data_IF_155724981081
#
_entry.id   IF_155724981081
#
_cell.length_a   1.000
_cell.length_b   1.000
_cell.length_c   1.000
_cell.angle_alpha   90.00
_cell.angle_beta   90.00
_cell.angle_gamma   90.00
#
_symmetry.space_group_name_H-M   'P 1'
#
loop_
_entity.id
_entity.type
_entity.pdbx_description
1 polymer ?
#
# COMPACT_ATOMS: atom_id res chain seq x y z
N UNK A 1 68.15 -4.51 64.00
CA UNK A 1 69.21 -5.76 63.75
C UNK A 1 68.03 -6.92 62.87
N UNK A 2 68.71 -7.07 61.69
CA UNK A 2 68.73 -8.07 60.92
C UNK A 2 67.60 -8.72 60.45
N UNK A 3 67.41 -8.90 58.93
CA UNK A 3 67.20 -9.75 58.08
C UNK A 3 65.88 -9.57 57.49
N UNK A 4 65.26 -9.46 56.70
CA UNK A 4 64.47 -9.68 55.19
C UNK A 4 64.37 -9.44 54.22
N UNK A 5 65.72 -9.55 53.90
CA UNK A 5 65.83 -9.68 52.28
C UNK A 5 66.17 -11.31 51.53
N UNK A 6 64.75 -11.52 51.04
CA UNK A 6 64.61 -12.58 49.74
C UNK A 6 63.59 -13.15 49.73
N UNK A 7 62.88 -12.25 48.88
CA UNK A 7 61.23 -12.93 48.17
C UNK A 7 60.60 -12.11 47.39
N UNK A 8 61.64 -11.58 46.42
CA UNK A 8 61.42 -10.42 45.49
C UNK A 8 61.29 -11.10 43.82
N UNK A 9 62.01 -11.94 43.50
CA UNK A 9 62.34 -12.01 41.74
C UNK A 9 60.80 -13.35 41.32
N UNK A 10 59.89 -13.38 42.19
CA UNK A 10 59.20 -14.34 41.46
C UNK A 10 57.55 -14.07 41.25
N UNK A 11 57.41 -12.82 41.38
CA UNK A 11 56.09 -12.16 41.03
C UNK A 11 56.09 -11.26 39.86
N UNK A 12 57.20 -11.42 39.10
CA UNK A 12 57.30 -10.66 37.72
C UNK A 12 57.26 -11.98 36.73
N UNK A 13 57.16 -12.80 36.76
CA UNK A 13 57.44 -13.79 36.07
C UNK A 13 56.13 -14.33 35.09
N UNK A 14 55.26 -14.52 36.11
CA UNK A 14 53.95 -14.65 36.22
C UNK A 14 52.89 -13.55 35.49
N UNK A 15 53.22 -12.21 35.67
CA UNK A 15 52.26 -10.74 34.92
C UNK A 15 52.88 -11.25 33.75
N UNK A 16 53.77 -11.68 33.02
CA UNK A 16 54.31 -11.55 31.51
C UNK A 16 53.37 -12.78 30.42
N UNK A 17 53.06 -13.98 31.49
CA UNK A 17 52.39 -15.18 30.66
C UNK A 17 50.51 -14.88 30.26
N UNK A 18 50.20 -14.08 30.82
CA UNK A 18 48.69 -13.84 30.92
C UNK A 18 48.30 -12.82 30.03
N UNK A 19 48.98 -11.93 29.53
CA UNK A 19 48.71 -10.71 28.14
C UNK A 19 48.50 -11.33 26.87
N UNK A 20 49.41 -12.86 26.53
CA UNK A 20 49.54 -13.29 25.40
C UNK A 20 48.74 -14.15 24.81
N UNK A 21 47.48 -14.33 25.27
CA UNK A 21 46.37 -15.26 25.23
C UNK A 21 44.63 -14.37 25.17
N UNK A 22 44.82 -12.89 24.81
CA UNK A 22 43.68 -12.62 24.23
C UNK A 22 43.58 -11.91 22.60
N UNK A 23 44.60 -11.94 22.09
CA UNK A 23 44.45 -11.86 20.96
C UNK A 23 43.98 -12.45 19.60
N UNK A 24 43.27 -13.75 19.91
CA UNK A 24 43.27 -14.23 19.18
C UNK A 24 41.70 -15.07 19.60
N UNK A 25 40.69 -13.78 18.66
CA UNK A 25 39.38 -13.91 18.70
C UNK A 25 38.31 -13.50 17.77
N UNK A 26 39.19 -12.56 17.06
CA UNK A 26 38.51 -11.21 16.23
C UNK A 26 38.91 -12.37 14.81
N UNK A 27 37.90 -13.78 14.64
CA UNK A 27 37.52 -14.35 13.50
C UNK A 27 36.87 -13.42 12.87
N UNK A 28 37.20 -12.28 11.74
CA UNK A 28 36.14 -12.24 10.63
C UNK A 28 35.33 -12.83 10.66
N UNK A 29 34.38 -12.88 10.58
CA UNK A 29 33.18 -14.33 10.09
C UNK A 29 33.40 -13.75 8.52
N UNK A 30 33.98 -14.83 7.58
CA UNK A 30 33.87 -14.34 6.35
C UNK A 30 32.45 -14.77 6.19
N UNK A 31 31.91 -14.31 5.64
CA UNK A 31 30.40 -15.10 5.12
C UNK A 31 30.24 -15.89 3.97
N UNK A 32 29.19 -17.35 4.52
CA UNK A 32 29.71 -18.19 3.57
C UNK A 32 29.29 -17.86 2.53
N UNK A 33 29.92 -18.43 0.96
CA UNK A 33 28.81 -18.32 0.02
C UNK A 33 28.03 -19.99 0.01
N UNK A 34 27.01 -19.43 -0.10
CA UNK A 34 25.88 -20.67 -0.19
C UNK A 34 25.35 -20.93 -1.18
N UNK A 35 25.74 -20.17 -2.52
CA UNK A 35 25.38 -20.85 -4.21
C UNK A 35 25.99 -19.57 -5.06
N UNK A 36 26.66 -20.05 -6.31
CA UNK A 36 27.06 -18.99 -7.36
C UNK A 36 26.09 -19.34 -8.53
N UNK A 37 25.02 -18.21 -9.22
CA UNK A 37 24.57 -18.31 -9.98
C UNK A 37 25.39 -17.04 -10.82
N UNK A 38 25.83 -17.96 -11.95
CA UNK A 38 26.30 -16.95 -13.15
C UNK A 38 27.78 -15.70 -12.32
N UNK A 39 27.72 -14.78 -12.32
CA UNK A 39 28.87 -13.77 -10.92
C UNK A 39 28.81 -13.48 -10.37
N UNK A 40 27.65 -14.02 -9.44
CA UNK A 40 26.74 -13.73 -8.79
C UNK A 40 26.87 -14.71 -7.33
N UNK A 41 27.49 -14.08 -6.46
CA UNK A 41 27.61 -15.34 -4.74
C UNK A 41 25.88 -14.73 -4.38
N UNK A 42 25.16 -15.96 -3.75
CA UNK A 42 24.43 -15.70 -2.57
C UNK A 42 24.97 -16.15 -1.62
N UNK A 43 25.08 -15.43 -0.23
CA UNK A 43 26.01 -15.56 0.89
C UNK A 43 24.88 -15.87 1.96
N UNK A 44 25.30 -17.04 2.76
CA UNK A 44 24.56 -17.08 3.59
C UNK A 44 23.59 -15.93 5.05
N UNK A 45 24.31 -14.81 5.30
CA UNK A 45 23.63 -14.02 5.91
C UNK A 45 22.54 -13.29 4.19
N UNK A 46 22.26 -13.68 3.36
CA UNK A 46 21.65 -13.11 2.38
C UNK A 46 20.06 -13.95 2.91
N UNK A 47 20.42 -15.36 2.76
CA UNK A 47 19.29 -16.10 3.39
C UNK A 47 18.80 -16.17 4.49
N UNK A 48 19.47 -15.40 5.71
CA UNK A 48 19.21 -15.08 6.78
C UNK A 48 18.36 -13.97 7.11
N UNK A 49 18.73 -13.25 6.39
CA UNK A 49 18.33 -12.09 6.06
C UNK A 49 16.40 -11.84 5.44
N UNK A 50 16.66 -13.11 4.57
CA UNK A 50 15.42 -13.07 3.93
C UNK A 50 14.38 -13.74 4.65
N UNK A 51 14.75 -14.95 5.79
CA UNK A 51 14.16 -15.76 6.42
C UNK A 51 13.38 -14.71 7.46
N UNK A 52 13.99 -13.52 8.27
CA UNK A 52 14.01 -12.89 9.15
C UNK A 52 12.74 -11.84 8.82
N UNK A 53 13.10 -11.43 7.52
CA UNK A 53 12.10 -10.63 6.31
C UNK A 53 10.59 -11.42 6.66
N UNK A 54 10.74 -12.95 6.24
CA UNK A 54 9.50 -13.62 5.96
C UNK A 54 9.17 -13.37 7.47
N UNK A 55 9.63 -13.89 8.40
CA UNK A 55 9.05 -14.36 9.48
C UNK A 55 8.50 -12.40 10.82
N UNK A 56 9.04 -11.70 10.17
CA UNK A 56 8.46 -10.06 10.29
C UNK A 56 7.43 -9.75 9.56
N UNK A 57 6.81 -10.79 8.89
CA UNK A 57 5.59 -10.52 7.66
C UNK A 57 4.50 -11.59 8.41
N UNK A 58 5.22 -12.34 9.47
CA UNK A 58 4.07 -13.55 10.12
C UNK A 58 4.40 -14.57 8.69
N UNK A 59 4.63 -14.85 8.39
CA UNK A 59 5.02 -15.89 7.73
C UNK A 59 5.72 -17.05 8.84
N UNK A 60 5.27 -18.09 8.34
CA UNK A 60 5.13 -19.24 9.39
C UNK A 60 6.40 -19.80 8.45
N UNK A 61 7.80 -20.31 8.77
CA UNK A 61 8.62 -21.06 8.36
C UNK A 61 8.68 -22.83 8.52
N UNK A 62 8.63 -23.36 7.84
CA UNK A 62 8.72 -24.74 7.52
C UNK A 62 10.28 -25.26 7.62
N UNK A 63 10.66 -26.86 8.01
CA UNK A 63 11.72 -27.54 7.36
C UNK A 63 12.05 -27.47 6.08
N UNK A 64 11.36 -27.28 5.21
CA UNK A 64 11.38 -26.96 3.91
C UNK A 64 12.33 -25.75 3.40
N UNK A 65 11.83 -25.01 4.66
CA UNK A 65 12.15 -22.97 3.97
C UNK A 65 13.94 -23.11 3.82
N UNK A 66 14.60 -23.94 4.92
CA UNK A 66 16.03 -24.02 4.58
C UNK A 66 16.78 -24.28 3.28
N UNK A 67 15.69 -24.88 2.36
CA UNK A 67 16.23 -25.31 1.14
C UNK A 67 15.65 -24.14 0.19
N UNK A 68 14.60 -23.99 0.16
CA UNK A 68 13.21 -23.01 -0.61
C UNK A 68 13.84 -21.79 -0.96
N UNK A 69 14.49 -21.19 0.23
CA UNK A 69 14.96 -19.89 0.27
C UNK A 69 16.22 -19.15 -0.51
N UNK A 70 17.64 -20.34 0.27
CA UNK A 70 18.10 -20.51 -1.40
C UNK A 70 18.46 -20.56 -2.52
N UNK A 71 16.81 -21.56 -3.02
CA UNK A 71 16.55 -21.62 -4.24
C UNK A 71 15.81 -20.51 -4.64
N UNK A 72 15.15 -19.65 -4.16
CA UNK A 72 14.21 -18.84 -4.70
C UNK A 72 15.16 -17.31 -4.71
N UNK A 73 16.53 -17.40 -4.21
CA UNK A 73 17.09 -16.65 -4.27
C UNK A 73 17.95 -16.53 -5.75
N UNK A 74 18.29 -17.66 -5.70
CA UNK A 74 18.67 -18.35 -7.14
C UNK A 74 18.05 -18.26 -8.01
N UNK A 75 16.51 -18.44 -7.96
CA UNK A 75 15.95 -18.03 -8.91
C UNK A 75 15.58 -16.40 -9.58
N UNK A 76 16.16 -15.83 -8.64
CA UNK A 76 16.32 -14.14 -8.38
C UNK A 76 17.31 -13.84 -9.31
N UNK A 77 18.53 -14.54 -9.19
CA UNK A 77 19.50 -14.05 -9.63
C UNK A 77 19.85 -14.65 -11.35
N UNK A 78 18.87 -15.85 -11.73
CA UNK A 78 19.08 -15.57 -13.07
C UNK A 78 17.95 -14.69 -13.96
N UNK A 79 17.21 -14.05 -12.93
CA UNK A 79 16.06 -13.20 -13.64
C UNK A 79 16.98 -11.61 -13.53
N UNK A 80 17.75 -11.93 -12.66
CA UNK A 80 18.89 -10.41 -12.84
C UNK A 80 19.80 -10.51 -13.77
N UNK A 81 20.10 -11.88 -13.58
CA UNK A 81 21.54 -11.61 -15.23
C UNK A 81 20.84 -11.58 -16.23
N UNK A 82 19.72 -12.08 -16.67
CA UNK A 82 19.25 -12.19 -18.39
C UNK A 82 19.03 -10.69 -18.23
N UNK A 83 18.52 -9.89 -17.42
CA UNK A 83 17.96 -8.50 -17.09
C UNK A 83 19.01 -7.78 -17.13
N UNK A 84 20.12 -7.83 -16.93
CA UNK A 84 21.74 -7.44 -17.38
C UNK A 84 21.64 -7.58 -19.02
N UNK A 85 22.09 -8.90 -19.36
CA UNK A 85 22.03 -9.17 -20.90
C UNK A 85 21.05 -8.11 -21.74
N UNK A 86 19.60 -8.21 -21.59
CA UNK A 86 18.88 -7.94 -22.31
C UNK A 86 18.25 -6.26 -21.44
N UNK A 87 19.57 -5.61 -21.50
CA UNK A 87 19.25 -4.35 -20.59
C UNK A 87 17.80 -3.79 -20.16
N UNK A 88 17.69 -4.25 -19.64
CA UNK A 88 16.23 -3.78 -18.83
C UNK A 88 16.68 -2.94 -18.17
N UNK A 89 16.16 -1.85 -17.96
CA UNK A 89 15.71 -0.39 -17.07
C UNK A 89 14.39 -0.27 -16.39
N UNK A 90 14.90 -0.02 -15.07
CA UNK A 90 13.65 0.68 -14.66
C UNK A 90 13.31 2.14 -13.87
N UNK A 91 12.42 2.76 -13.69
CA UNK A 91 12.10 4.49 -12.88
C UNK A 91 12.74 4.40 -11.94
N UNK A 92 14.46 5.18 -12.15
CA UNK A 92 14.78 5.32 -10.59
C UNK A 92 13.92 6.58 -9.72
N UNK A 93 12.94 6.94 -10.21
CA UNK A 93 12.07 8.11 -9.83
C UNK A 93 11.22 7.51 -8.95
N UNK A 94 10.59 6.67 -9.37
CA UNK A 94 9.88 6.08 -8.89
C UNK A 94 10.25 4.86 -7.60
N UNK A 95 11.10 4.49 -7.66
CA UNK A 95 12.07 3.26 -7.05
C UNK A 95 12.30 4.53 -5.58
N UNK A 96 12.60 5.90 -5.63
CA UNK A 96 12.92 6.35 -4.88
C UNK A 96 11.57 6.88 -4.25
N UNK A 97 10.79 7.54 -4.46
CA UNK A 97 9.56 7.86 -4.27
C UNK A 97 8.96 6.65 -3.38
N UNK A 98 9.09 5.38 -3.56
CA UNK A 98 8.55 3.98 -3.09
C UNK A 98 9.70 4.15 -1.66
N UNK A 99 10.91 4.10 -2.05
CA UNK A 99 11.55 3.81 -0.88
C UNK A 99 11.47 5.02 0.33
N UNK A 100 11.31 6.19 -0.18
CA UNK A 100 10.94 7.27 0.77
C UNK A 100 9.65 6.96 1.68
N UNK A 101 8.90 6.20 0.97
CA UNK A 101 7.42 6.54 1.85
C UNK A 101 7.70 5.19 2.39
N UNK A 102 8.23 4.24 2.32
CA UNK A 102 8.26 2.73 2.78
C UNK A 102 8.97 3.28 4.71
N UNK A 103 10.18 4.28 4.23
CA UNK A 103 10.79 4.52 5.23
C UNK A 103 10.01 5.34 6.24
N UNK A 104 9.31 6.07 5.47
CA UNK A 104 8.34 7.16 6.54
C UNK A 104 7.39 6.15 7.10
N UNK A 105 7.01 5.13 6.76
CA UNK A 105 6.14 4.31 7.27
C UNK A 105 6.89 3.12 8.29
N UNK A 106 7.97 2.88 7.98
CA UNK A 106 8.41 2.38 8.91
C UNK A 106 9.13 3.13 10.46
N UNK A 107 9.31 4.49 10.10
CA UNK A 107 9.89 5.03 11.41
C UNK A 107 8.49 5.81 11.85
N UNK A 108 7.62 5.73 11.26
CA UNK A 108 6.16 5.93 12.01
C UNK A 108 5.88 4.80 13.04
N UNK A 109 5.84 3.87 12.65
CA UNK A 109 5.64 2.31 13.46
C UNK A 109 6.52 2.20 14.37
N UNK A 110 7.75 2.51 14.16
CA UNK A 110 8.63 2.01 15.50
C UNK A 110 8.69 3.53 16.38
N UNK A 111 8.03 4.91 15.83
CA UNK A 111 8.42 5.92 16.38
C UNK A 111 9.61 7.21 16.67
N UNK A 112 10.28 6.62 16.00
CA UNK A 112 11.38 7.55 15.70
C UNK A 112 12.76 7.48 14.71
N UNK A 113 13.04 8.01 13.91
CA UNK A 113 14.48 7.85 13.17
C UNK A 113 15.38 7.14 13.94
N UNK A 114 15.71 7.42 15.25
CA UNK A 114 16.94 7.18 16.39
C UNK A 114 16.14 5.72 16.33
N UNK A 115 15.41 4.91 16.56
CA UNK A 115 14.63 3.80 16.82
C UNK A 115 14.62 2.73 15.98
N UNK A 116 14.71 3.37 14.56
CA UNK A 116 14.98 3.02 13.25
C UNK A 116 16.09 2.70 12.76
N UNK A 117 17.20 3.77 12.82
CA UNK A 117 18.62 3.63 12.88
C UNK A 117 19.29 2.19 13.92
N UNK A 118 18.88 2.30 15.33
CA UNK A 118 18.94 1.31 16.28
C UNK A 118 18.49 -0.13 15.81
N UNK A 119 17.19 -0.06 15.67
CA UNK A 119 16.89 -1.33 14.92
C UNK A 119 17.66 -2.30 13.23
N UNK A 120 17.81 -1.57 12.42
CA UNK A 120 18.65 -1.92 11.73
C UNK A 120 20.14 -1.76 12.12
N UNK A 121 20.66 -1.05 13.68
CA UNK A 121 22.15 -1.22 13.58
C UNK A 121 23.04 -0.13 12.16
N UNK A 122 21.94 0.45 11.68
CA UNK A 122 22.74 1.34 10.23
C UNK A 122 22.15 2.80 10.43
N UNK A 123 22.83 4.03 10.21
CA UNK A 123 21.88 5.19 10.04
C UNK A 123 20.98 5.44 8.56
N UNK A 124 20.17 6.32 8.53
CA UNK A 124 19.32 6.51 7.75
C UNK A 124 19.50 6.11 6.54
N UNK A 125 20.59 6.76 6.59
CA UNK A 125 21.44 6.37 4.52
C UNK A 125 21.30 5.48 4.33
N UNK A 126 22.16 4.77 5.08
CA UNK A 126 22.38 3.22 4.80
C UNK A 126 21.52 2.30 4.37
N UNK A 127 20.43 3.13 5.96
CA UNK A 127 19.28 2.06 5.09
C UNK A 127 18.06 2.62 4.16
N UNK A 128 18.31 3.30 3.65
CA UNK A 128 17.62 4.15 2.24
C UNK A 128 18.65 3.31 1.09
N UNK A 129 19.66 3.45 0.86
CA UNK A 129 20.39 2.72 0.15
C UNK A 129 20.39 1.14 0.17
N UNK A 130 20.10 0.65 1.04
CA UNK A 130 19.65 -1.04 1.41
C UNK A 130 18.48 -1.07 0.59
N UNK A 131 17.68 -0.29 0.98
CA UNK A 131 16.17 -0.21 0.86
C UNK A 131 15.79 -0.44 -0.75
N UNK A 132 16.36 1.09 -1.26
CA UNK A 132 16.62 1.56 -3.01
C UNK A 132 17.16 0.46 -3.46
N UNK A 133 18.06 -0.44 -3.53
CA UNK A 133 19.12 -1.48 -4.02
C UNK A 133 18.10 -3.19 -4.21
N UNK A 134 17.56 -3.29 -3.01
CA UNK A 134 16.33 -4.10 -2.83
C UNK A 134 14.99 -3.89 -4.03
N UNK A 135 14.82 -2.62 -3.82
CA UNK A 135 13.53 -2.35 -4.29
C UNK A 135 13.64 -2.84 -5.82
N UNK A 136 15.42 -1.85 -6.10
CA UNK A 136 15.39 -1.94 -7.78
C UNK A 136 15.98 -3.16 -8.09
N UNK A 137 16.18 -3.84 -7.52
CA UNK A 137 16.15 -5.35 -7.37
C UNK A 137 14.91 -6.26 -8.08
N UNK A 138 14.64 -5.75 -6.83
CA UNK A 138 12.93 -6.77 -7.43
C UNK A 138 12.07 -5.46 -8.81
N UNK A 139 12.36 -4.91 -8.61
CA UNK A 139 11.52 -4.32 -9.56
C UNK A 139 12.13 -4.54 -11.28
N UNK A 140 13.25 -4.95 -11.65
CA UNK A 140 14.08 -5.18 -12.50
C UNK A 140 13.83 -6.63 -13.19
N UNK A 141 13.69 -7.57 -11.52
CA UNK A 141 13.09 -8.81 -11.78
C UNK A 141 11.56 -9.25 -12.52
N UNK A 142 11.07 -8.52 -11.76
CA UNK A 142 9.32 -8.08 -12.41
C UNK A 142 9.72 -7.52 -13.57
N UNK A 143 9.78 -6.74 -13.58
CA UNK A 143 9.91 -6.69 -15.61
C UNK A 143 10.41 -7.21 -16.47
N UNK A 144 11.28 -8.45 -15.95
CA UNK A 144 12.57 -9.53 -16.71
C UNK A 144 11.18 -10.31 -17.18
N UNK A 145 10.24 -10.93 -16.17
CA UNK A 145 9.31 -11.98 -15.79
C UNK A 145 8.05 -11.21 -17.01
N UNK A 146 7.40 -10.14 -16.46
CA UNK A 146 6.90 -9.07 -17.48
C UNK A 146 7.28 -9.01 -19.03
N UNK A 147 8.73 -9.03 -19.34
CA UNK A 147 9.32 -9.15 -20.72
C UNK A 147 8.61 -10.75 -21.40
N UNK A 148 9.42 -12.37 -20.84
CA UNK A 148 9.29 -13.01 -20.70
C UNK A 148 7.94 -13.32 -21.35
N UNK A 149 6.50 -13.07 -20.52
CA UNK A 149 4.97 -13.56 -20.63
C UNK A 149 4.25 -12.27 -21.21
N UNK A 150 4.68 -11.03 -21.81
CA UNK A 150 4.14 -9.97 -22.29
C UNK A 150 2.96 -10.76 -23.53
N UNK A 151 3.41 -11.52 -24.79
CA UNK A 151 3.17 -12.42 -25.51
C UNK A 151 2.50 -13.26 -25.16
N UNK A 152 1.99 -14.00 -24.34
CA UNK A 152 1.17 -15.38 -23.32
C UNK A 152 -0.16 -14.93 -23.77
N UNK A 153 -0.87 -15.62 -24.28
CA UNK A 153 -2.31 -15.05 -24.34
C UNK A 153 -2.70 -16.66 -24.61
N UNK A 154 -4.40 -16.74 -24.31
CA UNK A 154 -4.69 -17.93 -23.86
C UNK A 154 -5.80 -18.28 -24.83
N UNK A 155 -6.27 -19.15 -26.23
CA UNK A 155 -7.17 -19.37 -26.60
C UNK A 155 -8.19 -19.91 -25.94
N UNK A 156 -9.55 -19.28 -26.33
CA UNK A 156 -10.84 -20.21 -25.80
C UNK A 156 -11.08 -21.84 -26.12
N UNK A 157 -10.49 -22.73 -26.47
CA UNK A 157 -10.03 -23.88 -26.09
C UNK A 157 -9.26 -24.20 -25.17
N UNK A 158 -7.57 -23.01 -24.94
CA UNK A 158 -7.49 -23.73 -23.78
C UNK A 158 -8.14 -23.08 -22.83
N UNK A 159 -8.85 -21.83 -22.47
CA UNK A 159 -9.70 -21.92 -21.34
C UNK A 159 -10.81 -22.70 -21.13
N UNK A 160 -11.47 -23.39 -21.96
CA UNK A 160 -12.39 -24.73 -21.81
C UNK A 160 -11.76 -25.91 -21.28
N UNK A 161 -10.78 -26.04 -22.02
CA UNK A 161 -9.98 -27.30 -21.10
C UNK A 161 -9.28 -27.16 -20.05
N UNK A 162 -8.67 -26.18 -19.56
CA UNK A 162 -8.20 -25.27 -18.30
C UNK A 162 -9.62 -25.15 -17.05
N UNK A 163 -10.97 -25.14 -17.67
CA UNK A 163 -11.70 -24.92 -16.85
C UNK A 163 -12.34 -26.29 -16.85
N UNK A 164 -12.30 -27.34 -17.60
CA UNK A 164 -12.70 -28.71 -17.22
C UNK A 164 -11.52 -29.57 -16.16
N UNK A 165 -10.27 -29.07 -16.42
CA UNK A 165 -9.43 -29.51 -15.53
C UNK A 165 -9.28 -29.40 -14.12
N UNK A 166 -10.28 -28.22 -13.86
CA UNK A 166 -10.60 -27.81 -12.50
C UNK A 166 -11.78 -28.84 -11.36
N UNK A 167 -11.36 -29.04 -10.67
CA UNK A 167 -11.97 -30.48 -9.78
C UNK A 167 -13.21 -29.20 -8.71
N UNK A 168 -14.41 -29.70 -8.93
CA UNK A 168 -15.61 -28.73 -9.17
C UNK A 168 -15.80 -27.56 -7.89
N UNK A 169 -14.86 -28.54 -6.68
CA UNK A 169 -14.50 -27.98 -5.28
C UNK A 169 -13.79 -26.97 -5.22
N UNK A 170 -12.81 -26.96 -6.41
CA UNK A 170 -11.50 -25.84 -6.26
C UNK A 170 -11.87 -24.98 -7.13
N UNK A 171 -13.07 -25.06 -7.94
CA UNK A 171 -13.68 -23.30 -8.89
C UNK A 171 -13.62 -22.81 -7.68
N UNK A 172 -13.33 -21.31 -8.54
CA UNK A 172 -13.51 -19.91 -7.48
C UNK A 172 -15.02 -19.61 -7.11
N UNK A 173 -15.29 -19.45 -5.69
CA UNK A 173 -16.35 -18.94 -5.35
C UNK A 173 -16.59 -17.64 -5.77
N UNK A 174 -17.85 -17.36 -6.60
CA UNK A 174 -18.35 -15.73 -6.85
C UNK A 174 -19.23 -15.63 -5.22
N UNK A 175 -18.23 -14.59 -5.08
CA UNK A 175 -19.56 -13.94 -4.00
C UNK A 175 -21.04 -13.22 -4.58
N UNK A 176 -22.45 -13.09 -3.80
CA UNK A 176 -23.31 -11.96 -4.02
C UNK A 176 -22.23 -11.02 -4.87
N UNK A 177 -22.89 -10.45 -5.86
CA UNK A 177 -21.97 -9.68 -6.25
C UNK A 177 -23.48 -8.32 -6.86
N UNK A 178 -23.45 -6.87 -6.80
CA UNK A 178 -24.47 -6.07 -6.41
C UNK A 178 -23.64 -4.41 -7.65
N UNK A 179 -24.82 -4.03 -8.37
CA UNK A 179 -24.81 -2.91 -8.86
C UNK A 179 -25.75 -1.76 -8.36
N UNK A 180 -25.26 -0.74 -7.76
CA UNK A 180 -25.54 0.21 -6.79
C UNK A 180 -25.21 1.76 -8.03
N UNK A 181 -26.86 2.56 -7.62
CA UNK A 181 -26.43 3.93 -8.27
C UNK A 181 -27.21 4.51 -7.47
N UNK A 182 -27.14 5.83 -7.16
CA UNK A 182 -27.33 6.46 -5.83
C UNK A 182 -27.42 8.21 -6.75
N UNK A 183 -28.33 8.90 -6.10
CA UNK A 183 -28.48 10.42 -6.00
C UNK A 183 -28.12 10.92 -4.79
N UNK A 184 -26.99 12.06 -5.07
CA UNK A 184 -26.62 12.95 -3.52
C UNK A 184 -27.01 14.25 -3.61
N UNK A 185 -27.37 14.61 -2.79
CA UNK A 185 -27.85 16.05 -2.17
C UNK A 185 -26.88 16.62 -1.16
N UNK A 186 -26.02 17.36 -1.22
CA UNK A 186 -25.55 18.04 -0.49
C UNK A 186 -25.85 19.17 0.66
N UNK A 187 -26.78 19.28 1.67
CA UNK A 187 -26.86 19.93 2.77
C UNK A 187 -26.48 21.63 2.16
N UNK A 188 -27.06 21.97 2.44
CA UNK A 188 -26.58 23.96 2.58
C UNK A 188 -26.08 24.18 3.90
N UNK A 189 -25.14 24.55 4.32
CA UNK A 189 -24.31 24.86 5.39
C UNK A 189 -24.66 26.52 5.05
N UNK A 190 -25.11 26.89 6.63
CA UNK A 190 -25.44 28.57 7.23
C UNK A 190 -23.75 29.46 6.99
N UNK A 191 -23.95 30.17 6.67
CA UNK A 191 -23.06 31.77 6.55
C UNK A 191 -22.48 31.67 7.63
N UNK A 192 -23.15 31.87 8.70
CA UNK A 192 -22.90 32.12 9.87
C UNK A 192 -21.77 30.81 11.07
N UNK A 193 -22.57 29.65 10.31
CA UNK A 193 -21.49 28.74 10.63
C UNK A 193 -20.38 28.52 10.07
N UNK A 194 -20.06 28.35 8.75
CA UNK A 194 -18.57 29.48 7.53
C UNK A 194 -17.68 30.17 8.60
N UNK A 195 -18.54 31.17 8.53
CA UNK A 195 -17.93 32.40 9.11
C UNK A 195 -17.43 32.28 10.97
N UNK A 196 -18.07 31.28 11.62
CA UNK A 196 -17.42 30.61 13.37
C UNK A 196 -16.03 29.79 12.82
N UNK A 197 -16.15 28.94 11.96
CA UNK A 197 -14.85 28.22 11.65
C UNK A 197 -13.99 29.18 10.99
N UNK A 198 -13.92 30.11 10.00
CA UNK A 198 -13.07 30.84 9.77
C UNK A 198 -12.32 31.63 10.89
N UNK A 199 -13.17 32.05 11.71
CA UNK A 199 -12.96 33.01 12.73
C UNK A 199 -12.00 32.18 13.54
N UNK A 200 -12.26 30.91 13.84
CA UNK A 200 -11.57 29.68 14.59
C UNK A 200 -10.17 29.80 14.58
N UNK A 201 -10.11 29.42 12.87
CA UNK A 201 -8.62 29.52 12.00
C UNK A 201 -7.83 30.52 11.89
N UNK A 202 -8.30 32.20 11.99
CA UNK A 202 -7.63 32.90 12.22
C UNK A 202 -7.21 32.91 13.54
N UNK A 203 -8.20 32.71 14.57
CA UNK A 203 -7.52 32.74 15.89
C UNK A 203 -6.26 31.68 16.51
N UNK A 204 -6.34 30.36 15.71
CA UNK A 204 -5.29 29.53 16.19
C UNK A 204 -3.97 29.91 14.80
N UNK A 205 -4.40 30.49 13.57
CA UNK A 205 -2.85 31.25 12.56
C UNK A 205 -2.38 32.47 13.46
N UNK A 206 -3.20 32.99 14.40
CA UNK A 206 -2.83 34.04 15.28
C UNK A 206 -2.09 33.70 16.64
N UNK A 207 -2.46 32.75 17.10
CA UNK A 207 -1.71 31.99 18.09
C UNK A 207 -0.40 31.71 18.02
N UNK A 208 -0.17 30.41 16.88
CA UNK A 208 0.95 30.44 16.23
C UNK A 208 1.62 31.01 15.46
N UNK A 209 1.40 32.13 14.81
CA UNK A 209 2.05 33.06 14.68
C UNK A 209 3.16 34.26 15.25
N UNK A 210 2.36 34.02 16.75
CA UNK A 210 2.53 34.83 17.88
C UNK A 210 3.36 34.01 19.14
N UNK A 211 3.82 32.66 18.40
CA UNK A 211 4.59 31.84 19.29
C UNK A 211 3.60 31.47 20.72
N UNK A 212 2.83 31.65 21.16
CA UNK A 212 1.85 31.70 21.78
C UNK A 212 1.43 30.26 22.41
N UNK A 213 0.88 29.49 21.06
CA UNK A 213 0.84 27.91 21.38
C UNK A 213 1.89 27.17 19.98
N UNK A 214 2.07 25.83 19.87
CA UNK A 214 2.64 25.46 18.43
C UNK A 214 1.54 24.84 17.62
N UNK A 215 1.88 25.01 16.37
CA UNK A 215 0.69 24.53 15.15
C UNK A 215 0.06 23.20 15.81
N UNK A 216 1.55 22.15 16.12
CA UNK A 216 1.40 20.77 16.46
C UNK A 216 0.43 20.66 17.77
N UNK A 217 0.58 20.96 18.54
CA UNK A 217 -0.33 21.19 19.69
C UNK A 217 -2.08 21.79 19.07
N UNK A 218 -2.30 22.84 18.92
CA UNK A 218 -3.58 22.89 18.38
C UNK A 218 -4.19 22.13 17.01
N UNK A 219 -3.01 21.49 16.18
CA UNK A 219 -3.47 20.00 15.48
C UNK A 219 -4.10 18.87 16.26
N UNK A 220 -3.45 18.52 17.30
CA UNK A 220 -3.91 17.73 17.95
C UNK A 220 -5.13 17.60 18.79
N UNK A 221 -5.49 19.01 19.51
CA UNK A 221 -6.97 19.43 20.18
C UNK A 221 -7.98 19.35 19.26
N UNK A 222 -7.55 19.98 18.00
CA UNK A 222 -8.78 21.00 16.98
C UNK A 222 -8.90 20.52 15.80
N UNK A 223 -7.95 19.73 15.08
CA UNK A 223 -8.11 19.23 14.13
C UNK A 223 -8.96 18.38 13.98
N UNK A 224 -9.57 18.68 13.00
CA UNK A 224 -10.88 17.72 12.46
C UNK A 224 -10.55 16.50 11.39
N UNK A 225 -9.15 16.09 10.82
CA UNK A 225 -8.95 15.17 10.09
C UNK A 225 -8.07 13.72 10.98
N UNK A 226 -8.63 13.12 11.60
CA UNK A 226 -8.98 12.23 12.23
C UNK A 226 -7.05 11.14 11.85
N UNK A 227 -6.97 11.34 10.66
CA UNK A 227 -5.45 10.71 9.96
C UNK A 227 -3.68 11.27 10.57
N UNK A 228 -4.33 12.77 10.57
CA UNK A 228 -3.02 13.80 11.12
C UNK A 228 -3.23 14.01 12.39
N UNK A 229 -4.14 14.32 13.02
CA UNK A 229 -4.74 15.28 14.38
C UNK A 229 -3.38 14.68 15.25
N UNK A 230 -3.19 13.30 15.33
CA UNK A 230 -2.49 12.91 16.12
C UNK A 230 -1.10 13.08 16.28
N UNK A 231 -0.54 13.26 15.19
CA UNK A 231 1.34 13.24 14.67
C UNK A 231 0.78 14.70 14.37
N UNK A 232 0.30 15.97 15.27
CA UNK A 232 0.35 17.09 15.09
C UNK A 232 0.08 17.63 13.94
N UNK A 233 -0.48 17.05 13.09
CA UNK A 233 -1.07 17.55 11.81
C UNK A 233 -0.11 17.07 10.28
N UNK A 234 1.00 16.56 10.66
CA UNK A 234 2.01 16.23 10.01
C UNK A 234 1.74 15.12 9.15
N UNK A 235 1.72 15.98 7.17
CA UNK A 235 0.78 15.19 6.28
C UNK A 235 2.37 14.11 5.63
N UNK A 236 3.02 14.32 5.78
CA UNK A 236 4.32 13.57 5.71
C UNK A 236 4.32 14.30 4.07
N UNK A 237 5.61 13.99 3.34
CA UNK A 237 6.37 14.56 1.88
C UNK A 237 5.32 13.85 1.24
N UNK A 238 4.59 14.57 0.23
CA UNK A 238 3.48 14.54 -0.85
C UNK A 238 4.05 15.32 -2.03
N UNK A 239 3.16 14.85 -3.04
CA UNK A 239 3.47 15.01 -4.72
C UNK A 239 2.83 16.43 -5.30
N UNK A 240 3.30 17.58 -5.82
CA UNK A 240 2.04 18.30 -5.91
C UNK A 240 1.10 17.80 -6.54
N UNK A 241 0.80 16.79 -7.42
CA UNK A 241 -0.02 16.35 -8.08
C UNK A 241 -0.90 15.32 -7.26
N UNK A 242 -0.90 15.08 -6.34
CA UNK A 242 -1.23 14.49 -5.34
C UNK A 242 -2.67 15.02 -4.48
N UNK A 243 -2.36 16.36 -4.71
CA UNK A 243 -3.21 17.47 -3.89
C UNK A 243 -4.24 18.39 -4.54
N UNK A 244 -5.37 18.53 -4.43
CA UNK A 244 -6.30 19.57 -5.30
C UNK A 244 -5.41 20.40 -5.67
N UNK A 245 -5.92 20.96 -6.90
CA UNK A 245 -5.37 21.70 -7.73
C UNK A 245 -4.98 23.78 -6.71
N UNK A 246 -5.85 23.97 -6.27
CA UNK A 246 -6.10 25.32 -5.56
C UNK A 246 -5.30 25.22 -3.77
N UNK A 247 -5.39 24.16 -3.58
CA UNK A 247 -4.96 23.56 -2.30
C UNK A 247 -3.06 23.54 -2.75
N UNK A 248 -2.25 22.35 -3.87
CA UNK A 248 -1.36 22.52 -4.65
C UNK A 248 -0.51 24.15 -4.98
N UNK A 249 -1.88 24.62 -5.30
CA UNK A 249 -1.28 26.08 -5.61
C UNK A 249 -0.91 27.19 -4.70
N UNK A 250 -1.91 27.17 -3.46
CA UNK A 250 -1.21 27.80 -2.29
C UNK A 250 -0.18 27.26 -1.57
N UNK A 251 -0.42 26.07 -1.56
CA UNK A 251 1.52 25.66 -0.58
C UNK A 251 2.46 25.87 -1.31
N UNK A 252 2.58 25.72 -3.00
CA UNK A 252 3.93 25.64 -3.13
C UNK A 252 4.06 27.28 -3.35
N UNK A 253 3.57 28.17 -3.11
CA UNK A 253 3.37 29.45 -3.71
C UNK A 253 4.09 29.88 -2.25
N UNK A 254 3.91 29.65 -1.14
CA UNK A 254 4.40 29.94 0.33
C UNK A 254 5.65 29.83 0.55
N UNK A 255 6.10 31.00 0.91
CA UNK A 255 7.67 30.95 1.77
C UNK A 255 8.31 29.63 3.03
N UNK A 256 8.90 29.27 3.05
CA UNK A 256 9.04 28.53 3.79
C UNK A 256 9.75 28.98 5.07
N UNK A 257 8.66 29.21 5.61
CA UNK A 257 9.15 30.22 6.84
C UNK A 257 8.28 29.60 8.13
N UNK A 258 7.91 28.76 8.23
CA UNK A 258 6.96 28.13 9.55
C UNK A 258 6.03 29.09 9.66
N UNK A 259 5.46 30.22 8.76
CA UNK A 259 4.62 31.11 9.07
C UNK A 259 3.25 30.33 8.40
N UNK A 260 1.99 30.49 9.36
CA UNK A 260 0.72 29.60 9.12
C UNK A 260 0.20 30.26 7.72
N UNK A 261 -0.31 29.47 6.90
CA UNK A 261 -1.25 29.44 5.33
C UNK A 261 -2.29 30.74 6.15
N UNK A 262 -2.82 31.36 4.75
CA UNK A 262 -4.28 31.80 4.89
C UNK A 262 -4.89 31.02 4.67
N UNK A 263 -6.40 31.08 4.84
CA UNK A 263 -7.31 30.11 4.96
C UNK A 263 -7.58 29.46 3.71
N UNK A 264 -7.36 28.38 3.67
CA UNK A 264 -7.44 27.31 1.96
C UNK A 264 -9.06 26.75 2.28
N UNK A 265 -9.54 26.48 1.39
CA UNK A 265 -11.00 25.69 1.17
C UNK A 265 -10.60 24.60 0.33
N UNK A 266 -11.12 23.05 0.52
CA UNK A 266 -11.03 22.11 0.03
C UNK A 266 -12.36 21.73 -0.17
N UNK A 267 -12.50 20.22 -0.86
CA UNK A 267 -14.04 19.87 -0.32
C UNK A 267 -14.00 19.04 0.86
N UNK A 268 -13.06 19.10 1.89
CA UNK A 268 -12.71 18.06 3.04
C UNK A 268 -13.26 19.14 4.19
N UNK A 269 -13.50 20.26 3.86
CA UNK A 269 -13.47 21.86 4.56
C UNK A 269 -12.44 22.71 4.26
N UNK A 270 -12.52 23.94 6.01
CA UNK A 270 -11.49 24.99 6.14
C UNK A 270 -10.21 24.36 6.16
N UNK A 271 -9.12 24.68 5.80
CA UNK A 271 -7.75 24.43 6.67
C UNK A 271 -6.79 25.57 6.85
N UNK A 272 -5.88 25.70 7.53
CA UNK A 272 -4.59 26.35 7.62
C UNK A 272 -3.87 25.52 7.77
N UNK A 273 -2.56 25.78 7.04
CA UNK A 273 -1.32 25.01 6.84
C UNK A 273 0.01 25.71 7.53
N UNK A 274 1.26 24.64 7.64
CA UNK A 274 2.27 24.91 8.49
C UNK A 274 3.66 24.31 7.10
N UNK A 275 3.85 24.87 6.65
CA UNK A 275 5.29 24.26 5.66
C UNK A 275 6.20 23.61 6.67
N UNK A 276 6.52 22.50 6.90
CA UNK A 276 7.97 22.10 7.23
C UNK A 276 9.21 21.91 6.62
N UNK A 277 8.84 21.24 5.46
CA UNK A 277 9.90 21.15 4.24
C UNK A 277 9.41 21.23 2.63
N UNK A 278 10.51 22.00 1.71
CA UNK A 278 9.76 21.76 0.34
C UNK A 278 11.19 20.92 0.01
N UNK A 279 10.83 20.12 -1.27
CA UNK A 279 12.01 18.94 -1.97
C UNK A 279 11.47 19.02 -3.23
N UNK A 280 11.51 20.22 -4.22
CA UNK A 280 11.13 20.12 -5.74
C UNK A 280 9.87 20.17 -5.62
N UNK A 281 9.25 18.86 -5.80
CA UNK A 281 8.17 18.92 -6.41
C UNK A 281 7.03 17.99 -5.30
N UNK A 282 8.19 18.16 -3.84
CA UNK A 282 7.52 16.97 -3.00
C UNK A 282 7.37 18.24 -1.89
N UNK A 283 5.81 18.33 -1.20
CA UNK A 283 6.15 18.92 0.04
C UNK A 283 5.81 18.46 1.37
N UNK A 284 6.29 18.63 2.69
CA UNK A 284 6.21 18.21 4.04
C UNK A 284 5.47 19.38 4.82
N UNK A 285 4.27 19.06 4.88
CA UNK A 285 3.57 20.35 5.86
C UNK A 285 2.62 19.70 6.86
N UNK A 286 1.97 20.85 7.96
CA UNK A 286 0.84 20.01 8.77
C UNK A 286 -0.26 21.02 8.50
N UNK A 287 -1.29 20.51 8.97
CA UNK A 287 -2.67 21.65 8.86
C UNK A 287 -3.48 20.90 9.97
N UNK A 288 -4.54 22.18 10.29
CA UNK A 288 -5.84 21.97 10.89
C UNK A 288 -6.60 22.11 9.82
N UNK A 289 -7.45 21.00 9.44
CA UNK A 289 -8.54 20.79 9.14
C UNK A 289 -10.12 21.38 10.43
N UNK A 290 -10.70 22.13 9.38
CA UNK A 290 -11.98 22.25 10.57
C UNK A 290 -13.26 22.04 9.47
N UNK A 291 -14.22 21.16 9.78
CA UNK A 291 -15.78 20.89 8.91
C UNK A 291 -16.83 21.61 9.35
N UNK A 292 -17.42 22.34 8.69
CA UNK A 292 -18.66 22.86 8.94
C UNK A 292 -19.58 22.35 8.96
N UNK A 293 -20.26 22.14 10.38
CA UNK A 293 -21.38 21.85 10.77
C UNK A 293 -22.50 21.95 9.81
N UNK A 294 -23.42 20.87 9.28
CA UNK A 294 -24.74 21.17 8.51
C UNK A 294 -25.79 21.12 9.95
N UNK A 295 -27.02 21.58 9.88
CA UNK A 295 -27.62 21.80 10.64
C UNK A 295 -28.84 20.41 10.64
N UNK A 296 -29.04 20.01 11.31
CA UNK A 296 -30.36 18.81 11.55
C UNK A 296 -31.69 19.10 10.32
N UNK A 297 -32.06 20.75 10.38
CA UNK A 297 -32.93 21.21 9.64
C UNK A 297 -32.99 20.85 8.28
N UNK A 298 -31.35 21.43 8.09
CA UNK A 298 -30.76 21.19 6.35
C UNK A 298 -30.55 19.89 5.76
N UNK A 299 -30.00 18.79 6.42
CA UNK A 299 -30.44 17.98 6.23
C UNK A 299 -31.77 17.34 5.93
N UNK A 300 -32.28 17.31 7.25
CA UNK A 300 -34.39 17.34 7.23
C UNK A 300 -34.83 17.85 5.62
N UNK A 301 -34.45 18.98 5.57
CA UNK A 301 -34.58 19.64 3.89
C UNK A 301 -34.26 18.87 3.21
N UNK A 302 -33.20 17.90 2.78
CA UNK A 302 -32.98 17.58 1.76
C UNK A 302 -33.10 15.80 1.72
N UNK A 303 -33.29 15.10 2.95
CA UNK A 303 -34.41 14.07 3.01
C UNK A 303 -35.71 14.24 2.25
N UNK A 304 -36.46 14.94 2.66
CA UNK A 304 -37.47 15.43 2.13
C UNK A 304 -37.85 15.42 0.67
N UNK A 305 -37.18 16.23 0.07
CA UNK A 305 -36.67 16.25 -1.06
C UNK A 305 -36.46 14.81 -1.99
N UNK A 306 -35.36 14.33 -1.78
CA UNK A 306 -35.18 13.19 -2.01
C UNK A 306 -36.05 11.87 -2.29
N UNK A 307 -36.76 12.26 -0.99
CA UNK A 307 -38.23 11.27 -0.91
C UNK A 307 -38.82 11.65 -1.63
N UNK A 308 -39.41 12.74 -1.86
CA UNK A 308 -40.12 13.30 -2.97
C UNK A 308 -39.83 12.48 -3.97
N UNK A 309 -38.53 13.04 -4.91
CA UNK A 309 -37.79 12.40 -5.59
C UNK A 309 -37.68 10.40 -5.95
N UNK A 310 -37.61 9.55 -4.65
CA UNK A 310 -37.92 8.42 -4.77
C UNK A 310 -39.54 7.86 -4.88
N UNK A 311 -40.02 8.87 -4.28
CA UNK A 311 -41.96 8.24 -4.82
C UNK A 311 -41.96 8.64 -6.29
N UNK A 312 -41.35 9.65 -7.19
CA UNK A 312 -41.63 10.18 -8.47
C UNK A 312 -40.91 8.82 -9.15
N UNK A 313 -39.61 8.23 -8.73
CA UNK A 313 -39.21 7.09 -9.13
C UNK A 313 -39.91 5.59 -9.11
N UNK A 314 -40.01 5.62 -7.92
CA UNK A 314 -41.00 4.43 -7.84
C UNK A 314 -42.31 4.05 -8.11
N UNK A 315 -42.98 5.66 -8.75
CA UNK A 315 -43.99 5.80 -9.37
C UNK A 315 -43.73 5.54 -10.78
N UNK A 316 -42.65 5.65 -11.58
CA UNK A 316 -42.35 5.64 -12.95
C UNK A 316 -42.92 7.01 -13.51
N UNK A 317 -43.06 8.03 -13.24
CA UNK A 317 -42.84 9.39 -13.42
C UNK A 317 -41.73 9.91 -13.53
N UNK A 318 -40.46 9.48 -13.35
CA UNK A 318 -39.17 9.57 -13.33
C UNK A 318 -38.43 8.88 -13.50
N UNK A 319 -37.23 8.80 -15.18
CA UNK A 319 -36.12 7.54 -14.37
C UNK A 319 -35.42 8.08 -13.57
N UNK A 320 -34.31 6.86 -12.52
CA UNK A 320 -33.28 7.54 -11.89
C UNK A 320 -32.48 7.99 -13.01
N UNK A 321 -31.73 7.64 -13.89
CA UNK A 321 -31.01 8.30 -14.79
C UNK A 321 -31.13 9.67 -15.00
N UNK A 322 -32.34 10.22 -15.02
CA UNK A 322 -32.84 11.52 -15.05
C UNK A 322 -32.87 12.63 -13.35
N UNK A 323 -33.14 11.55 -12.67
CA UNK A 323 -32.75 12.16 -11.46
C UNK A 323 -31.30 12.57 -10.79
N UNK A 324 -30.35 11.22 -11.52
CA UNK A 324 -29.48 11.46 -11.56
C UNK A 324 -28.34 13.04 -12.16
N UNK A 325 -29.07 13.10 -13.56
CA UNK A 325 -28.77 14.23 -14.24
C UNK A 325 -29.47 15.28 -13.55
N UNK A 326 -30.71 15.48 -13.42
CA UNK A 326 -31.23 16.89 -12.85
C UNK A 326 -31.05 17.20 -11.51
N UNK A 327 -30.78 16.23 -10.20
CA UNK A 327 -30.77 16.40 -8.79
C UNK A 327 -29.47 16.19 -8.04
N UNK A 328 -28.43 15.22 -8.62
CA UNK A 328 -27.65 14.80 -8.08
C UNK A 328 -26.49 16.15 -8.30
N UNK A 329 -25.58 15.92 -6.78
CA UNK A 329 -24.77 16.81 -6.49
C UNK A 329 -23.24 16.41 -6.54
N UNK A 330 -23.36 14.53 -6.98
CA UNK A 330 -21.98 13.84 -6.70
C UNK A 330 -21.57 13.94 -8.03
N UNK A 331 -20.42 14.74 -8.34
CA UNK A 331 -19.33 14.76 -9.43
C UNK A 331 -18.96 13.29 -9.93
N UNK A 332 -18.57 12.43 -9.42
CA UNK A 332 -17.92 11.99 -9.72
C UNK A 332 -18.81 9.95 -10.25
N UNK A 333 -20.26 10.39 -10.07
CA UNK A 333 -20.67 9.20 -10.22
C UNK A 333 -21.91 9.68 -11.38
N UNK A 334 -22.18 11.44 -11.60
CA UNK A 334 -23.06 12.21 -12.52
C UNK A 334 -22.97 11.62 -13.83
N UNK A 335 -21.99 11.71 -14.33
CA UNK A 335 -21.46 11.12 -15.48
C UNK A 335 -21.49 9.61 -16.18
N UNK A 336 -22.00 8.24 -14.76
CA UNK A 336 -22.14 7.12 -15.20
C UNK A 336 -23.36 6.83 -14.48
N UNK A 337 -24.72 7.75 -14.88
CA UNK A 337 -25.87 7.45 -14.39
C UNK A 337 -25.74 7.56 -12.88
N UNK A 338 -24.98 7.46 -11.72
CA UNK A 338 -25.09 7.37 -10.39
C UNK A 338 -24.64 6.12 -10.19
N UNK A 339 -23.71 5.45 -10.95
CA UNK A 339 -22.97 3.92 -11.07
C UNK A 339 -22.19 4.04 -10.11
N UNK A 340 -22.34 3.17 -8.88
CA UNK A 340 -21.18 3.24 -8.31
C UNK A 340 -19.77 2.59 -8.29
N UNK A 341 -18.72 2.48 -8.33
CA UNK A 341 -17.30 2.13 -9.37
C UNK A 341 -16.69 1.83 -7.79
N UNK A 342 -16.42 0.54 -7.51
CA UNK A 342 -15.42 -0.04 -6.88
C UNK A 342 -13.87 0.37 -6.58
N UNK A 343 -13.32 1.25 -5.82
CA UNK A 343 -12.41 2.27 -5.64
C UNK A 343 -11.49 0.99 -4.71
N UNK A 344 -11.49 0.23 -3.79
CA UNK A 344 -10.85 -1.20 -3.26
C UNK A 344 -10.21 -1.79 -3.77
N UNK A 345 -9.03 -1.24 -3.81
CA UNK A 345 -7.48 -1.87 -4.68
C UNK A 345 -6.94 -3.09 -5.00
N UNK A 346 -7.39 -3.47 -3.82
CA UNK A 346 -7.28 -4.87 -3.22
C UNK A 346 -8.50 -5.76 -3.29
N UNK A 347 -9.44 -5.11 -3.92
CA UNK A 347 -10.56 -6.24 -4.34
C UNK A 347 -10.56 -6.70 -5.78
N UNK A 348 -10.51 -7.93 -5.89
CA UNK A 348 -10.92 -8.81 -7.08
C UNK A 348 -11.76 -7.52 -8.37
N UNK A 349 -12.47 -6.80 -7.85
CA UNK A 349 -13.82 -6.12 -8.57
C UNK A 349 -12.94 -4.58 -8.69
N UNK A 350 -11.54 -4.10 -8.45
CA UNK A 350 -11.61 -2.82 -8.22
C UNK A 350 -11.59 -2.40 -10.04
N UNK A 351 -11.96 -1.07 -10.03
CA UNK A 351 -12.53 -0.82 -11.16
C UNK A 351 -13.69 -0.63 -11.79
N UNK A 352 -14.51 -1.97 -11.37
CA UNK A 352 -15.72 -2.04 -12.19
C UNK A 352 -16.98 -1.37 -10.97
N UNK A 353 -18.24 -1.79 -11.33
CA UNK A 353 -19.51 -1.65 -10.95
C UNK A 353 -19.53 -2.64 -9.84
N UNK A 354 -19.08 -3.67 -9.77
CA UNK A 354 -19.27 -5.44 -8.82
C UNK A 354 -19.04 -4.55 -7.75
N UNK A 355 -19.69 -4.97 -6.79
CA UNK A 355 -19.34 -4.88 -5.07
C UNK A 355 -20.15 -6.02 -4.56
N UNK A 356 -19.56 -6.84 -3.53
CA UNK A 356 -19.37 -7.78 -2.56
C UNK A 356 -20.32 -6.59 -1.60
N UNK A 357 -21.26 -7.17 -1.13
CA UNK A 357 -22.34 -6.74 -0.02
C UNK A 357 -21.33 -5.93 1.18
N UNK A 358 -19.90 -6.79 1.19
CA UNK A 358 -19.25 -6.29 2.93
C UNK A 358 -18.02 -5.01 2.26
N UNK A 359 -18.26 -4.75 0.54
CA UNK A 359 -17.46 -3.81 -0.03
C UNK A 359 -17.93 -2.56 0.00
N UNK A 360 -19.01 -2.84 -0.23
CA UNK A 360 -20.12 -1.32 -0.07
C UNK A 360 -19.71 -0.13 1.40
N UNK A 361 -19.57 0.90 1.24
CA UNK A 361 -20.09 1.91 2.00
C UNK A 361 -20.96 1.20 3.20
N UNK A 362 -20.82 0.94 4.47
CA UNK A 362 -21.51 0.22 5.46
C UNK A 362 -23.00 1.41 5.73
N UNK A 363 -23.47 2.61 5.59
CA UNK A 363 -24.41 2.75 5.58
C UNK A 363 -25.29 2.63 4.11
N UNK A 364 -24.49 2.57 2.86
CA UNK A 364 -25.34 1.93 1.58
C UNK A 364 -25.47 0.75 1.76
N UNK A 365 -24.62 -0.28 2.04
CA UNK A 365 -25.07 -1.81 2.08
C UNK A 365 -26.14 -1.88 3.38
N UNK A 366 -26.20 -1.21 4.41
CA UNK A 366 -27.32 -1.40 5.16
C UNK A 366 -28.98 -1.18 3.75
N UNK A 367 -28.56 -0.16 3.44
CA UNK A 367 -30.33 -0.04 2.97
C UNK A 367 -30.45 -0.81 1.94
N UNK A 368 -29.14 -1.15 0.88
CA UNK A 368 -29.25 -2.14 -0.32
C UNK A 368 -29.57 -3.66 0.19
N UNK A 369 -28.94 -4.13 1.18
CA UNK A 369 -29.41 -5.37 1.82
C UNK A 369 -31.27 -5.66 1.97
N UNK A 370 -32.16 -4.90 1.78
CA UNK A 370 -33.31 -5.15 1.71
C UNK A 370 -34.18 -4.65 0.75
N UNK A 371 -33.47 -4.33 -0.38
CA UNK A 371 -33.95 -4.15 -1.67
C UNK A 371 -34.16 -4.90 -2.53
N UNK A 372 -34.64 -5.33 -3.55
CA UNK A 372 -35.33 -5.99 -4.85
C UNK A 372 -34.31 -5.26 -5.73
N UNK A 373 -34.10 -6.13 -6.86
CA UNK A 373 -33.67 -5.18 -8.32
C UNK A 373 -34.24 -4.21 -8.60
N UNK A 374 -34.31 -2.76 -9.30
CA UNK A 374 -34.90 -2.30 -9.18
C UNK A 374 -35.38 -1.35 -8.23
N UNK A 375 -35.55 -1.98 -7.41
CA UNK A 375 -36.25 -0.83 -5.77
C UNK A 375 -35.31 0.49 -5.71
N UNK A 376 -35.92 1.51 -5.56
CA UNK A 376 -35.26 2.45 -4.80
C UNK A 376 -35.02 2.63 -2.79
N UNK A 377 -34.30 3.31 -2.65
CA UNK A 377 -34.30 3.43 -0.64
C UNK A 377 -35.24 4.86 -0.58
N UNK A 378 -35.01 4.70 0.62
CA UNK A 378 -35.75 6.35 0.83
C UNK A 378 -34.58 7.02 1.29
N UNK A 379 -34.49 8.22 1.02
CA UNK A 379 -33.20 8.91 1.42
C UNK A 379 -32.87 8.84 3.06
N UNK A 380 -31.57 8.62 2.94
CA UNK A 380 -30.70 8.54 4.02
C UNK A 380 -29.78 9.56 4.30
N UNK A 381 -28.83 9.43 5.51
CA UNK A 381 -28.01 10.80 5.88
C UNK A 381 -26.81 9.46 6.15
N UNK A 382 -25.76 10.15 5.30
CA UNK A 382 -23.93 9.34 5.47
C UNK A 382 -23.47 9.91 5.83
N UNK A 383 -22.15 9.92 5.85
CA UNK A 383 -20.76 10.28 6.04
C UNK A 383 -19.77 9.86 4.23
N UNK A 384 -19.33 10.81 3.71
CA UNK A 384 -18.71 10.10 2.75
C UNK A 384 -17.23 10.44 3.51
N UNK A 385 -16.31 9.68 2.01
CA UNK A 385 -14.96 9.52 2.10
C UNK A 385 -14.17 10.66 3.12
N UNK A 386 -14.58 12.28 2.64
CA UNK A 386 -13.87 13.79 2.87
C UNK A 386 -14.48 13.92 4.66
N UNK A 387 -15.48 12.94 4.94
CA UNK A 387 -15.88 13.27 6.33
C UNK A 387 -17.28 14.23 6.35
N UNK A 388 -17.77 14.38 4.93
CA UNK A 388 -19.00 14.90 4.69
C UNK A 388 -20.36 14.46 5.43
N UNK A 389 -21.31 15.03 6.06
CA UNK A 389 -22.99 14.66 5.91
C UNK A 389 -23.36 15.23 4.68
N UNK A 390 -23.57 13.95 3.82
CA UNK A 390 -24.38 14.28 2.42
C UNK A 390 -25.67 13.13 2.85
N UNK A 391 -26.80 13.67 2.05
CA UNK A 391 -28.07 12.99 1.83
C UNK A 391 -28.19 11.98 0.52
N UNK A 392 -28.87 10.97 0.56
CA UNK A 392 -28.78 10.18 -0.86
C UNK A 392 -30.22 9.44 -0.88
N UNK A 393 -30.16 8.77 -2.31
CA UNK A 393 -31.15 7.86 -2.18
C UNK A 393 -30.24 6.72 -3.18
N UNK A 394 -30.53 5.32 -2.91
CA UNK A 394 -29.95 4.30 -3.92
C UNK A 394 -30.85 3.12 -4.48
N UNK A 395 -30.47 2.36 -5.58
CA UNK A 395 -31.40 2.05 -6.30
C UNK A 395 -30.06 0.65 -6.33
N UNK A 396 -30.64 -0.17 -6.46
CA UNK A 396 -30.30 -1.58 -6.73
C UNK A 396 -30.64 -1.76 -8.08
N UNK A 397 -29.53 -1.64 -8.98
CA UNK A 397 -29.56 -1.72 -10.35
C UNK A 397 -29.75 -3.52 -10.76
N UNK A 398 -28.36 -3.87 -10.45
CA UNK A 398 -28.38 -5.36 -10.61
C UNK A 398 -28.19 -6.10 -9.26
N UNK A 399 -28.17 -7.42 -9.07
CA UNK A 399 -27.85 -8.56 -7.92
C UNK A 399 -27.57 -9.82 -9.24
N UNK A 400 -26.18 -10.44 -8.57
CA UNK A 400 -25.70 -11.30 -9.61
C UNK A 400 -26.03 -12.34 -8.42
N UNK A 401 -26.62 -13.77 -7.73
CA UNK A 401 -26.59 -14.86 -6.55
C UNK A 401 -24.76 -15.20 -6.70
N UNK A 402 -24.59 -15.41 -5.33
CA UNK A 402 -22.96 -16.34 -4.94
C UNK A 402 -24.04 -17.64 -5.89
N UNK A 403 -22.49 -17.95 -6.61
CA UNK A 403 -22.40 -19.37 -7.29
C UNK A 403 -20.77 -19.57 -7.41
N UNK A 404 -20.57 -21.16 -7.83
CA UNK A 404 -19.08 -21.38 -8.30
C UNK A 404 -18.89 -20.97 -9.84
N UNK A 405 -17.91 -20.43 -9.92
CA UNK A 405 -17.67 -19.97 -11.09
C UNK A 405 -17.97 -20.89 -11.77
N UNK A 406 -18.67 -20.57 -13.64
CA UNK A 406 -19.20 -20.81 -14.52
C UNK A 406 -18.44 -20.19 -16.14
N UNK A 407 -18.60 -21.09 -16.73
CA UNK A 407 -17.68 -20.40 -18.36
C UNK A 407 -18.85 -19.59 -18.53
N UNK A 408 -19.95 -19.38 -18.41
CA UNK A 408 -21.06 -18.41 -19.42
C UNK A 408 -21.09 -17.09 -18.11
N UNK A 409 -20.99 -17.35 -17.22
CA UNK A 409 -21.19 -15.69 -16.44
C UNK A 409 -19.43 -15.52 -16.04
N UNK A 410 -18.26 -15.87 -15.82
CA UNK A 410 -17.39 -15.88 -15.31
C UNK A 410 -16.35 -15.91 -16.04
N UNK A 411 -16.16 -16.01 -17.44
CA UNK A 411 -15.46 -16.36 -18.62
C UNK A 411 -14.45 -15.39 -17.99
N UNK A 412 -14.36 -14.02 -18.08
CA UNK A 412 -13.19 -13.32 -18.16
C UNK A 412 -12.23 -13.57 -16.31
N UNK A 413 -12.56 -14.08 -15.78
CA UNK A 413 -12.19 -14.44 -14.55
C UNK A 413 -11.14 -16.13 -14.37
N UNK A 414 -12.23 -17.11 -15.31
CA UNK A 414 -11.42 -18.17 -15.71
C UNK A 414 -9.96 -18.00 -17.21
N UNK A 415 -10.57 -17.05 -17.59
CA UNK A 415 -9.61 -16.55 -18.68
C UNK A 415 -8.29 -16.11 -17.85
N UNK A 416 -8.47 -15.51 -17.08
CA UNK A 416 -7.18 -14.58 -16.43
C UNK A 416 -6.52 -15.72 -15.40
N UNK A 417 -7.14 -16.78 -14.67
CA UNK A 417 -6.75 -18.04 -14.24
C UNK A 417 -6.14 -18.66 -15.18
N UNK A 418 -6.57 -19.14 -16.18
CA UNK A 418 -5.90 -20.28 -17.32
C UNK A 418 -4.47 -19.50 -17.89
N UNK A 419 -4.66 -18.03 -17.87
CA UNK A 419 -3.83 -17.29 -18.30
C UNK A 419 -2.65 -17.36 -17.24
N UNK A 420 -2.89 -17.11 -16.55
CA UNK A 420 -1.92 -16.83 -14.90
C UNK A 420 -1.24 -18.20 -14.96
N UNK A 421 -2.45 -19.46 -15.08
CA UNK A 421 -1.42 -20.42 -14.88
C UNK A 421 -0.52 -20.94 -16.30
N UNK A 422 -0.65 -20.56 -17.22
CA UNK A 422 0.51 -20.24 -18.48
C UNK A 422 1.62 -19.62 -18.53
N UNK A 423 0.60 -18.32 -18.04
CA UNK A 423 2.67 -17.39 -17.36
C UNK A 423 3.36 -18.72 -16.80
N UNK A 424 3.21 -18.54 -15.45
CA UNK A 424 3.91 -19.22 -14.33
C UNK A 424 4.46 -20.83 -15.14
N UNK A 425 3.62 -21.43 -16.00
CA UNK A 425 4.13 -22.56 -16.54
C UNK A 425 5.49 -22.11 -17.36
N UNK A 426 5.76 -20.79 -18.59
CA UNK A 426 6.48 -20.53 -19.28
C UNK A 426 7.66 -20.09 -18.37
N UNK A 427 7.27 -19.35 -17.31
CA UNK A 427 8.31 -19.03 -16.61
C UNK A 427 9.22 -19.94 -15.72
N UNK A 428 8.17 -21.44 -15.20
CA UNK A 428 8.97 -22.26 -14.42
C UNK A 428 10.04 -23.14 -15.79
N UNK A 429 9.64 -23.07 -16.70
CA UNK A 429 10.57 -23.52 -17.76
C UNK A 429 11.00 -22.90 -18.72
N UNK A 430 11.24 -21.33 -18.33
CA UNK A 430 12.68 -20.54 -18.72
C UNK A 430 13.54 -20.74 -17.62
N UNK A 431 13.03 -20.99 -16.53
CA UNK A 431 13.97 -21.42 -15.14
C UNK A 431 15.04 -22.67 -15.65
N UNK A 432 13.97 -23.50 -15.83
CA UNK A 432 14.44 -25.01 -15.95
C UNK A 432 15.60 -24.60 -17.49
N UNK A 433 15.44 -23.76 -18.53
CA UNK A 433 16.44 -23.59 -19.16
C UNK A 433 17.15 -22.82 -19.14
N UNK A 434 17.44 -21.79 -18.10
CA UNK A 434 18.38 -20.87 -17.57
C UNK A 434 19.44 -21.42 -16.74
N UNK A 435 19.16 -22.64 -15.93
CA UNK A 435 19.70 -23.43 -15.29
C UNK A 435 20.65 -24.44 -15.78
N UNK A 436 20.72 -24.67 -17.19
CA UNK A 436 21.55 -25.68 -18.54
C UNK A 436 22.35 -24.48 -18.71
N UNK A 437 22.54 -23.30 -18.80
CA UNK A 437 23.21 -22.22 -19.43
C UNK A 437 23.91 -20.99 -18.60
N UNK A 438 23.31 -21.02 -17.33
CA UNK A 438 24.41 -20.59 -16.28
C UNK A 438 25.33 -21.45 -15.70
N UNK A 439 26.22 -20.44 -15.37
CA UNK A 439 27.30 -21.74 -14.19
C UNK A 439 26.55 -21.12 -13.04
N UNK A 440 26.48 -22.46 -12.56
CA UNK A 440 25.82 -22.83 -11.12
C UNK A 440 26.63 -23.57 -10.13
N UNK A 441 26.76 -23.36 -9.09
CA UNK A 441 27.57 -23.85 -8.31
C UNK A 441 26.64 -24.09 -6.25
N UNK A 442 26.60 -24.73 -6.13
CA UNK A 442 25.82 -25.36 -4.85
C UNK A 442 26.67 -26.13 -3.79
N UNK A 443 26.71 -24.76 -2.53
CA UNK A 443 27.67 -25.64 -1.83
C UNK A 443 27.04 -26.48 -0.94
N UNK A 444 28.03 -27.86 -0.56
CA UNK A 444 27.68 -28.91 0.10
C UNK A 444 26.59 -29.28 0.91
N UNK A 445 26.14 -28.58 1.75
CA UNK A 445 25.22 -28.15 2.91
C UNK A 445 23.97 -28.34 2.38
N UNK A 446 23.53 -27.84 1.26
CA UNK A 446 22.61 -27.51 0.20
C UNK A 446 22.14 -29.09 -1.09
N UNK A 447 22.88 -29.58 -1.35
CA UNK A 447 23.10 -30.60 -2.32
C UNK A 447 22.16 -31.78 -2.14
N UNK A 448 21.89 -31.76 -1.21
CA UNK A 448 20.82 -33.12 -0.81
C UNK A 448 19.18 -32.12 -0.43
N UNK A 449 18.97 -31.16 -1.12
CA UNK A 449 17.24 -30.26 -0.99
C UNK A 449 17.04 -31.18 -2.01
N UNK A 450 15.28 -31.09 -1.31
CA UNK A 450 14.26 -31.27 -2.70
C UNK A 450 14.03 -29.82 -3.44
N UNK A 451 14.48 -29.66 -4.34
CA UNK A 451 14.52 -28.15 -4.79
C UNK A 451 13.28 -28.20 -5.71
N UNK A 452 12.37 -27.27 -6.07
CA UNK A 452 11.48 -27.19 -6.90
C UNK A 452 11.82 -27.47 -8.31
N UNK A 453 13.23 -27.18 -8.68
CA UNK A 453 13.90 -26.91 -10.55
C UNK A 453 15.06 -27.69 -10.16
N UNK A 454 15.35 -29.42 -10.32
CA UNK A 454 16.26 -30.24 -9.98
C UNK A 454 17.47 -29.88 -10.78
N UNK A 455 17.47 -28.85 -11.69
CA UNK A 455 18.75 -28.79 -12.59
C UNK A 455 19.65 -27.74 -11.49
N UNK A 456 19.72 -27.58 -10.42
CA UNK A 456 20.62 -26.61 -10.11
C UNK A 456 22.01 -27.61 -9.68
N UNK A 457 21.72 -29.16 -9.31
CA UNK A 457 23.13 -29.93 -9.23
C UNK A 457 23.31 -30.42 -10.35
N UNK A 458 24.78 -29.74 -11.44
CA UNK A 458 25.20 -30.51 -12.01
C UNK A 458 26.55 -31.85 -11.70
N UNK A 459 25.84 -32.83 -11.81
CA UNK A 459 27.28 -33.66 -11.45
C UNK A 459 28.42 -33.49 -12.78
N UNK A 460 29.24 -33.34 -12.20
CA UNK A 460 30.33 -32.98 -13.26
C UNK A 460 30.78 -34.18 -13.48
N UNK A 461 30.06 -34.91 -14.70
CA UNK A 461 30.73 -35.64 -15.34
C UNK A 461 32.40 -35.53 -15.40
#
# INVERSE_FOLDING_TARGET
MKRLNSLRPWILAIGLSCVSICTLLAQQVIDEVVWMVGDEAILRSDVEYQKLRLLSQGVRLDANSECALPEQLAVQMLFLNQAKIDSITVDDAMINRYVEANIQGMIAEVGSKEKLEEYFNKNLTQIREDQRRQAKSGEIVRAMQQKLVSNISVSPSEIRAYFASIPTDSLPYIPTLLEVQKVVRKPIVKLSEIDRIKQKLREYSEEVNSGKTSFSTLARLYSEDTRTALNGGEYGFVAKTSLENEFARILFDMPNNKRVSPIIQSEEGYHIVQIIEKRGDLINFRHILLRPKVSDEALETEVIKLDSIAGQITSGALSFEDAVAKYSQDEDTSNSNGLLVNANYQSTYSGSSFFPLEELPQDISREVANLKVGDVSRAFVMINDKGNREVLIVKLRNKYDAHRATLTEDYQTIKEMALQKKRNQELDDWVRTQQLKTFIEVAEGYRNCDFKYPGWIHDNK
#
